data_IF_761128939691
#
_entry.id   IF_761128939691
#
_cell.length_a   1.000
_cell.length_b   1.000
_cell.length_c   1.000
_cell.angle_alpha   90.00
_cell.angle_beta   90.00
_cell.angle_gamma   90.00
#
_symmetry.space_group_name_H-M   'P 1'
#
loop_
_entity.id
_entity.type
_entity.pdbx_description
1 polymer ?
#
# COMPACT_ATOMS: atom_id res chain seq x y z
N UNK A 1 -14.68 -9.49 13.29
CA UNK A 1 -15.28 -8.47 13.47
C UNK A 1 -16.58 -8.41 13.96
N UNK A 2 -16.63 -8.01 15.61
CA UNK A 2 -18.09 -8.18 15.84
C UNK A 2 -18.61 -6.15 16.41
N UNK A 3 -19.64 -5.81 16.31
CA UNK A 3 -20.02 -4.48 16.39
C UNK A 3 -20.76 -4.52 17.82
N UNK A 4 -20.48 -4.11 18.89
CA UNK A 4 -20.89 -3.72 20.39
C UNK A 4 -21.31 -2.83 20.42
N UNK A 5 -23.21 -2.52 20.23
CA UNK A 5 -23.48 -1.32 20.48
C UNK A 5 -23.77 -0.68 22.75
N UNK A 6 -22.99 0.24 22.93
CA UNK A 6 -23.35 0.42 24.42
C UNK A 6 -23.85 1.58 24.68
N UNK A 7 -25.30 1.78 23.86
CA UNK A 7 -26.28 2.61 23.95
C UNK A 7 -26.92 3.26 25.07
N UNK A 8 -27.02 2.02 25.32
CA UNK A 8 -27.90 2.48 27.11
C UNK A 8 -26.94 2.85 28.18
N UNK A 9 -25.44 3.25 28.37
CA UNK A 9 -24.94 3.70 29.69
C UNK A 9 -24.03 5.06 29.10
N UNK A 10 -24.13 5.72 27.77
CA UNK A 10 -23.98 6.95 27.60
C UNK A 10 -24.70 8.10 28.29
N UNK A 11 -24.23 8.96 28.96
CA UNK A 11 -25.22 10.32 29.68
C UNK A 11 -25.72 11.04 28.51
N UNK A 12 -25.36 11.05 27.66
CA UNK A 12 -25.69 12.20 26.59
C UNK A 12 -27.10 11.77 25.79
N UNK A 13 -27.37 11.01 26.49
CA UNK A 13 -29.00 10.01 25.91
C UNK A 13 -30.12 11.07 26.18
N UNK A 14 -31.53 11.53 25.71
CA UNK A 14 -31.48 11.02 24.03
C UNK A 14 -30.85 12.29 23.14
N UNK A 15 -30.34 11.13 22.12
CA UNK A 15 -29.43 11.13 21.10
C UNK A 15 -30.10 12.16 19.97
N UNK A 16 -29.60 13.10 19.80
CA UNK A 16 -29.75 13.58 18.27
C UNK A 16 -29.56 12.62 16.94
N UNK A 17 -30.43 12.73 16.13
CA UNK A 17 -30.31 11.92 14.77
C UNK A 17 -28.86 12.02 14.14
N UNK A 18 -28.21 12.61 14.55
CA UNK A 18 -26.69 13.05 14.36
C UNK A 18 -25.35 11.85 15.18
N UNK A 19 -25.79 11.79 16.40
CA UNK A 19 -25.24 11.34 17.27
C UNK A 19 -24.48 9.73 16.53
N UNK A 20 -25.04 8.43 15.97
CA UNK A 20 -24.40 7.95 15.63
C UNK A 20 -23.42 7.65 14.52
N UNK A 21 -23.93 8.95 13.65
CA UNK A 21 -23.13 8.83 12.56
C UNK A 21 -21.58 10.03 13.10
N UNK A 22 -21.99 10.55 13.94
CA UNK A 22 -20.78 10.91 14.58
C UNK A 22 -19.90 9.83 15.53
N UNK A 23 -20.63 8.72 15.91
CA UNK A 23 -19.76 7.66 16.68
C UNK A 23 -19.16 7.08 15.55
N UNK A 24 -19.98 6.31 14.55
CA UNK A 24 -19.42 5.53 13.76
C UNK A 24 -18.87 6.04 12.18
N UNK A 25 -17.64 6.72 12.45
CA UNK A 25 -16.80 7.05 11.49
C UNK A 25 -15.89 5.60 11.13
N UNK A 26 -16.04 5.75 9.68
CA UNK A 26 -15.24 4.41 9.24
C UNK A 26 -13.50 5.42 8.58
N UNK A 27 -12.63 5.52 9.74
CA UNK A 27 -11.28 6.06 8.58
C UNK A 27 -10.51 4.79 7.94
N UNK A 28 -10.56 5.11 6.24
CA UNK A 28 -9.50 4.21 5.82
C UNK A 28 -8.35 4.67 5.88
N UNK A 29 -7.50 3.82 5.91
CA UNK A 29 -6.08 4.22 4.86
C UNK A 29 -5.91 5.10 3.85
N UNK A 30 -5.22 6.01 3.84
CA UNK A 30 -5.07 6.97 2.99
C UNK A 30 -3.33 6.82 3.16
N UNK A 31 -2.81 6.54 0.85
CA UNK A 31 -1.77 6.43 0.61
C UNK A 31 -1.83 8.32 0.18
N UNK A 32 -0.85 8.90 1.12
CA UNK A 32 -0.69 10.03 0.71
C UNK A 32 -0.01 10.62 -0.28
N UNK A 33 1.62 10.01 -0.29
CA UNK A 33 2.70 10.27 -0.94
C UNK A 33 3.29 8.74 -1.28
N UNK A 34 3.81 8.77 -2.64
CA UNK A 34 4.46 7.50 -2.85
C UNK A 34 5.43 7.74 -4.14
N UNK A 35 6.12 7.13 -3.63
CA UNK A 35 7.61 7.48 -4.90
C UNK A 35 7.81 5.66 -5.30
N UNK A 36 7.65 6.02 -6.90
CA UNK A 36 7.61 4.47 -7.77
C UNK A 36 9.05 5.12 -8.80
N UNK A 37 10.27 4.23 -9.08
CA UNK A 37 10.98 4.75 -10.24
C UNK A 37 10.09 5.16 -11.80
N UNK A 38 10.20 5.96 -12.55
CA UNK A 38 9.18 5.92 -13.43
C UNK A 38 10.48 4.68 -14.37
N UNK A 39 11.46 4.57 -14.74
CA UNK A 39 12.02 3.97 -15.20
C UNK A 39 13.43 3.05 -14.83
N UNK A 40 13.59 1.56 -14.79
CA UNK A 40 14.31 0.27 -14.31
C UNK A 40 15.39 0.03 -15.17
N UNK A 41 16.36 -0.39 -15.13
CA UNK A 41 17.31 -0.60 -16.31
C UNK A 41 17.54 -1.89 -15.91
N UNK A 42 17.20 -3.38 -16.65
CA UNK A 42 17.71 -4.30 -16.92
C UNK A 42 18.73 -5.08 -17.89
N UNK A 43 19.43 -5.86 -17.48
CA UNK A 43 20.09 -6.58 -18.46
C UNK A 43 19.33 -7.20 -19.98
N UNK A 44 20.08 -8.02 -20.40
CA UNK A 44 19.08 -8.73 -21.77
C UNK A 44 19.04 -10.26 -21.41
N UNK A 45 19.32 -10.41 -20.17
CA UNK A 45 19.14 -11.67 -19.11
C UNK A 45 18.01 -11.48 -18.77
N UNK A 46 17.40 -10.06 -18.47
CA UNK A 46 15.88 -9.97 -17.66
C UNK A 46 16.08 -9.57 -16.25
N UNK A 47 17.78 -9.63 -15.61
CA UNK A 47 18.53 -9.49 -14.18
C UNK A 47 18.13 -7.91 -14.36
N UNK A 48 17.50 -7.42 -12.82
CA UNK A 48 17.84 -5.76 -12.43
C UNK A 48 19.10 -5.54 -12.58
N UNK A 49 19.39 -4.46 -13.34
CA UNK A 49 21.21 -3.74 -12.92
C UNK A 49 21.01 -2.48 -11.99
N UNK A 50 19.67 -2.48 -11.00
CA UNK A 50 19.47 -1.77 -9.80
C UNK A 50 18.65 -1.71 -8.59
N UNK A 51 18.42 -1.87 -7.66
CA UNK A 51 17.36 -2.42 -6.60
C UNK A 51 15.94 -1.06 -7.61
N UNK A 52 14.68 -1.80 -7.36
CA UNK A 52 13.77 -1.39 -7.18
C UNK A 52 13.14 -0.73 -6.27
N UNK A 53 13.02 0.78 -5.72
CA UNK A 53 13.02 0.74 -4.60
C UNK A 53 11.50 1.43 -4.72
N UNK A 54 10.70 1.26 -3.53
CA UNK A 54 8.95 1.33 -3.56
C UNK A 54 9.00 2.25 -2.26
N UNK A 55 8.76 3.90 -2.23
CA UNK A 55 8.73 4.29 -1.25
C UNK A 55 7.20 5.16 -0.87
N UNK A 56 6.08 5.24 -0.17
CA UNK A 56 4.81 5.42 0.68
C UNK A 56 5.09 5.90 2.18
N UNK A 57 4.15 6.82 2.33
CA UNK A 57 3.20 7.04 3.06
C UNK A 57 1.73 7.12 3.60
N UNK A 58 1.24 6.59 4.33
CA UNK A 58 0.23 6.44 5.30
C UNK A 58 -0.27 7.36 5.98
N UNK A 59 -1.35 7.85 6.08
CA UNK A 59 -2.37 8.84 6.96
C UNK A 59 -3.65 7.71 7.53
N UNK A 60 -4.14 8.04 8.36
CA UNK A 60 -5.49 7.62 8.78
C UNK A 60 -6.12 9.16 9.43
N UNK A 61 -7.61 9.60 9.41
CA UNK A 61 -7.78 10.67 9.61
C UNK A 61 -7.22 11.68 9.33
N UNK A 62 -6.24 12.10 8.40
CA UNK A 62 -4.90 13.29 8.12
C UNK A 62 -3.94 13.02 9.27
N UNK A 63 -3.70 12.05 9.96
CA UNK A 63 -2.35 11.64 11.02
C UNK A 63 -1.51 10.48 10.15
N UNK A 64 -0.29 10.88 10.42
CA UNK A 64 0.58 9.69 9.71
C UNK A 64 0.40 8.24 10.86
N UNK A 65 -0.02 7.15 10.59
CA UNK A 65 -0.44 5.82 11.32
C UNK A 65 1.05 4.71 11.50
N UNK A 66 1.27 4.40 12.58
CA UNK A 66 2.33 3.20 12.45
C UNK A 66 1.99 2.38 12.41
N UNK A 67 2.32 0.62 12.06
CA UNK A 67 2.49 -0.39 12.21
C UNK A 67 1.19 -0.96 10.91
N UNK A 68 1.15 -0.44 10.59
CA UNK A 68 0.25 -0.17 8.99
C UNK A 68 0.80 -1.40 8.00
N UNK A 69 0.28 -2.39 7.47
CA UNK A 69 1.16 -3.22 6.26
C UNK A 69 0.91 -2.49 5.06
N UNK A 70 1.62 -2.24 4.42
CA UNK A 70 1.86 -1.81 2.79
C UNK A 70 2.54 -2.80 1.92
N UNK A 71 1.56 -3.06 1.36
CA UNK A 71 2.24 -4.52 0.41
C UNK A 71 2.08 -3.81 -1.01
N UNK A 72 3.06 -4.35 -1.91
CA UNK A 72 3.82 -3.82 -3.28
C UNK A 72 3.60 -5.22 -3.86
N UNK A 73 2.85 -4.91 -4.94
CA UNK A 73 2.58 -6.19 -5.92
C UNK A 73 3.61 -5.61 -7.39
N UNK A 74 4.06 -5.93 -8.17
CA UNK A 74 4.33 -5.85 -9.69
C UNK A 74 4.37 -6.50 -10.65
N UNK A 75 4.01 -6.40 -11.37
CA UNK A 75 2.94 -7.18 -12.88
C UNK A 75 3.65 -6.35 -13.72
N UNK A 76 3.94 -7.60 -14.77
CA UNK A 76 4.49 -7.05 -16.19
C UNK A 76 3.19 -7.06 -16.99
N UNK A 77 3.50 -6.67 -18.02
CA UNK A 77 2.01 -6.14 -19.31
C UNK A 77 1.52 -7.36 -19.26
N UNK A 78 1.47 -8.87 -19.13
CA UNK A 78 0.47 -10.18 -19.22
C UNK A 78 -0.07 -10.51 -18.16
N UNK A 79 -0.34 -9.26 -16.34
CA UNK A 79 -0.37 -9.30 -15.94
C UNK A 79 0.39 -10.59 -14.64
N UNK A 80 1.42 -11.22 -15.20
CA UNK A 80 2.32 -11.99 -14.49
C UNK A 80 2.83 -11.92 -12.92
N UNK A 81 2.95 -11.75 -11.72
CA UNK A 81 3.29 -10.95 -10.95
C UNK A 81 4.83 -11.60 -10.66
N UNK A 82 5.83 -10.54 -11.12
CA UNK A 82 7.08 -10.31 -10.72
C UNK A 82 8.08 -10.38 -9.96
N UNK A 83 7.17 -9.30 -8.83
CA UNK A 83 7.65 -8.94 -7.00
C UNK A 83 6.26 -8.71 -6.44
N UNK A 84 6.48 -9.01 -5.47
CA UNK A 84 5.68 -8.91 -4.14
C UNK A 84 6.22 -9.30 -2.51
N UNK A 85 6.26 -8.19 -2.21
CA UNK A 85 6.47 -7.55 -0.67
C UNK A 85 5.41 -6.83 0.03
N UNK A 86 6.03 -6.50 1.52
CA UNK A 86 5.41 -6.40 2.17
C UNK A 86 5.72 -5.86 3.16
N UNK A 87 5.62 -4.42 3.66
CA UNK A 87 6.50 -3.76 5.14
C UNK A 87 5.25 -2.94 6.16
N UNK A 88 6.07 -2.88 7.35
CA UNK A 88 4.95 -2.09 8.15
C UNK A 88 5.88 -0.76 7.97
N UNK A 89 4.52 0.46 8.06
CA UNK A 89 5.11 1.72 8.39
C UNK A 89 5.62 2.18 9.81
N UNK A 90 6.28 3.14 9.79
CA UNK A 90 7.24 3.41 10.96
C UNK A 90 6.08 4.73 11.66
N UNK A 91 7.03 5.24 12.80
CA UNK A 91 6.11 5.87 13.62
C UNK A 91 5.59 7.36 12.59
N UNK A 92 5.91 7.44 11.65
CA UNK A 92 5.86 8.61 10.57
C UNK A 92 4.82 8.37 9.53
N UNK A 93 4.62 7.56 9.82
CA UNK A 93 3.19 6.55 8.76
C UNK A 93 4.23 6.24 7.51
N UNK A 94 5.67 6.24 7.63
CA UNK A 94 6.31 6.11 6.21
C UNK A 94 6.94 4.21 6.11
N UNK A 95 6.96 3.92 4.96
CA UNK A 95 8.02 2.41 4.61
C UNK A 95 8.63 2.74 3.45
N UNK A 96 9.38 2.40 3.23
CA UNK A 96 10.38 1.67 2.37
C UNK A 96 10.51 -0.07 1.78
N UNK A 97 9.97 -0.14 0.43
CA UNK A 97 10.07 -1.63 0.06
C UNK A 97 11.41 -1.65 -0.58
N UNK A 98 12.24 -2.35 -1.09
CA UNK A 98 13.46 -2.68 -1.92
C UNK A 98 13.52 -3.71 -2.42
N UNK A 99 12.81 -4.42 -3.51
CA UNK A 99 13.23 -5.07 -4.50
C UNK A 99 14.43 -5.77 -5.20
N UNK A 100 15.20 -6.69 -4.82
CA UNK A 100 16.55 -6.79 -5.24
C UNK A 100 16.31 -7.98 -6.47
N UNK A 101 17.20 -7.89 -7.37
CA UNK A 101 17.34 -9.25 -8.32
C UNK A 101 16.79 -10.41 -7.66
N UNK A 102 17.49 -10.86 -6.64
CA UNK A 102 17.19 -12.65 -5.80
C UNK A 102 15.48 -12.25 -5.56
N UNK A 103 14.56 -11.38 -5.40
CA UNK A 103 13.13 -11.66 -4.39
C UNK A 103 12.41 -11.29 -6.20
N UNK A 104 13.22 -11.82 -7.45
CA UNK A 104 11.87 -11.78 -8.82
C UNK A 104 11.50 -13.40 -8.92
N UNK A 105 10.22 -13.10 -9.48
CA UNK A 105 9.15 -14.36 -9.15
C UNK A 105 9.35 -14.90 -10.82
N UNK A 106 10.13 -14.01 -11.71
CA UNK A 106 10.07 -14.32 -12.79
C UNK A 106 11.48 -13.25 -13.60
N UNK A 107 11.70 -13.14 -14.74
CA UNK A 107 12.57 -12.04 -15.57
C UNK A 107 11.96 -10.99 -15.70
N UNK A 108 12.90 -9.85 -15.69
CA UNK A 108 12.23 -8.21 -16.31
C UNK A 108 13.03 -8.67 -17.13
N UNK A 109 12.15 -8.44 -18.18
CA UNK A 109 11.80 -7.94 -19.69
C UNK A 109 11.53 -6.33 -20.05
N UNK A 110 12.16 -6.24 -21.08
CA UNK A 110 11.76 -4.33 -21.26
C UNK A 110 10.55 -4.76 -21.91
N UNK A 111 9.91 -3.71 -21.09
CA UNK A 111 8.54 -3.00 -21.39
C UNK A 111 7.70 -2.58 -20.04
N UNK A 112 6.68 -2.39 -20.31
CA UNK A 112 6.02 -1.76 -19.02
C UNK A 112 5.15 -2.48 -18.00
N UNK A 113 5.47 -2.09 -16.93
CA UNK A 113 5.02 -3.18 -15.80
C UNK A 113 4.07 -2.09 -14.85
N UNK A 114 3.07 -2.35 -14.30
CA UNK A 114 2.16 -2.29 -13.19
C UNK A 114 2.53 -2.52 -11.81
N UNK A 115 2.47 -1.58 -11.06
CA UNK A 115 2.47 -1.53 -9.26
C UNK A 115 0.96 -1.38 -8.76
N UNK A 116 0.75 -1.93 -8.28
CA UNK A 116 -0.22 -1.97 -7.52
C UNK A 116 0.63 -1.72 -5.33
N UNK A 117 -0.37 -0.78 -5.19
CA UNK A 117 -0.20 -0.29 -3.67
C UNK A 117 -0.91 -0.91 -3.01
N UNK A 118 -1.11 -1.62 -1.87
CA UNK A 118 -1.99 -1.62 -0.86
C UNK A 118 -1.82 -0.99 0.37
N UNK A 119 -2.38 -0.41 1.46
CA UNK A 119 -2.04 -0.31 2.76
C UNK A 119 -3.31 -0.22 3.36
N UNK A 120 -3.39 -1.20 4.43
CA UNK A 120 -4.14 -1.77 5.50
C UNK A 120 -3.71 -1.83 6.85
N UNK A 121 -4.38 -2.10 7.90
CA UNK A 121 -4.29 -2.03 9.47
C UNK A 121 -3.49 -3.53 9.70
N UNK A 122 -4.83 -4.29 9.31
CA UNK A 122 -4.36 -6.02 8.94
C UNK A 122 -5.40 -6.52 8.38
N UNK A 123 -4.92 -8.08 8.07
CA UNK A 123 -5.54 -8.51 7.19
C UNK A 123 -6.74 -8.69 6.83
N UNK A 124 -7.59 -8.49 5.94
CA UNK A 124 -8.56 -8.57 5.76
C UNK A 124 -9.86 -6.93 6.57
N UNK A 125 -9.00 -6.14 6.87
CA UNK A 125 -8.94 -4.77 6.83
C UNK A 125 -9.75 -4.25 5.61
N UNK A 126 -10.17 -2.93 5.89
CA UNK A 126 -10.55 -2.41 3.95
C UNK A 126 -9.99 -1.70 4.22
N UNK A 127 -8.78 -2.14 3.01
CA UNK A 127 -7.20 -1.45 2.06
C UNK A 127 -7.54 -0.05 1.50
N UNK A 128 -6.75 0.45 1.27
CA UNK A 128 -6.65 1.75 0.40
C UNK A 128 -5.81 1.30 -0.49
N UNK A 129 -6.23 1.15 -2.24
CA UNK A 129 -5.05 0.55 -3.13
C UNK A 129 -5.16 1.47 -4.24
N UNK A 130 -3.15 1.44 -4.64
CA UNK A 130 -3.49 2.58 -5.68
C UNK A 130 -2.46 1.73 -6.93
N UNK A 131 -2.60 2.23 -7.72
CA UNK A 131 -2.02 1.87 -9.03
C UNK A 131 -1.27 2.74 -9.75
N UNK A 132 0.47 2.40 -10.04
CA UNK A 132 0.81 3.46 -10.70
C UNK A 132 1.59 2.19 -12.07
N UNK A 133 2.87 3.06 -12.64
CA UNK A 133 3.40 1.95 -13.30
C UNK A 133 5.06 2.86 -13.67
N UNK A 134 6.27 2.03 -13.85
CA UNK A 134 7.55 2.03 -14.45
C UNK A 134 7.81 1.14 -15.44
N UNK A 135 8.64 1.41 -16.40
CA UNK A 135 9.22 1.32 -17.63
C UNK A 135 10.57 0.17 -17.29
N UNK A 136 10.97 -1.04 -17.61
CA UNK A 136 11.65 -1.49 -17.53
C UNK A 136 12.60 -1.33 -18.80
N UNK A 137 13.91 -1.27 -19.08
CA UNK A 137 14.75 -0.61 -20.34
C UNK A 137 15.94 -1.31 -20.26
N UNK A 138 16.61 -1.96 -21.86
CA UNK A 138 17.94 -1.81 -21.61
C UNK A 138 18.87 -0.90 -22.07
N UNK A 139 19.71 -0.69 -21.02
CA UNK A 139 20.63 0.85 -21.10
C UNK A 139 21.28 1.04 -22.78
#
# INVERSE_FOLDING_TARGET
MFIELHSFRDPTYPFMGDYWLNQFQFHAPQITDYTVPTTVNVTTAGDLSQDLVVNVTVEVAGAPVANYTVKVIVRNSTGFIVFVDEAKTDEDGKVSITFTDSDKLAPVLEGTYTVEIRAYETEASVPTTLFTAFAAVVP
#
